data_IF_589064429418
#
_entry.id   IF_589064429418
#
_cell.length_a   1.000
_cell.length_b   1.000
_cell.length_c   1.000
_cell.angle_alpha   90.00
_cell.angle_beta   90.00
_cell.angle_gamma   90.00
#
_symmetry.space_group_name_H-M   'P 1'
#
loop_
_entity.id
_entity.type
_entity.pdbx_description
1 polymer ?
#
# COMPACT_ATOMS: atom_id res chain seq x y z
N UNK A 1 20.48 -17.14 -3.33
CA UNK A 1 21.12 -15.64 -2.72
C UNK A 1 20.67 -15.83 -1.33
N UNK A 2 22.15 -16.05 -0.80
CA UNK A 2 22.23 -15.89 1.02
C UNK A 2 21.22 -14.82 1.45
N UNK A 3 20.52 -15.36 2.85
CA UNK A 3 19.95 -14.63 3.31
C UNK A 3 20.71 -13.41 4.08
N UNK A 4 20.37 -12.09 3.31
CA UNK A 4 20.95 -11.30 3.91
C UNK A 4 20.92 -10.43 5.38
N UNK A 5 21.79 -10.32 6.10
CA UNK A 5 22.04 -9.88 7.22
C UNK A 5 20.53 -8.32 7.39
N UNK A 6 19.85 -8.29 8.21
CA UNK A 6 19.12 -7.35 8.56
C UNK A 6 20.46 -5.78 8.55
N UNK A 7 19.31 -5.30 7.79
CA UNK A 7 20.28 -3.83 7.78
C UNK A 7 20.23 -3.37 8.83
N UNK A 8 22.03 -2.32 9.63
CA UNK A 8 22.12 -1.47 10.18
C UNK A 8 20.76 -0.46 10.89
N UNK A 9 20.79 0.08 11.73
CA UNK A 9 19.63 1.23 12.38
C UNK A 9 20.34 2.73 11.68
N UNK A 10 21.45 3.07 11.46
CA UNK A 10 22.41 3.98 10.60
C UNK A 10 21.90 3.60 8.79
N UNK A 11 21.72 2.72 8.38
CA UNK A 11 22.04 2.00 6.89
C UNK A 11 20.02 2.96 6.95
N UNK A 12 19.48 2.06 7.82
CA UNK A 12 17.78 2.25 7.74
C UNK A 12 17.69 3.97 7.70
N UNK A 13 18.22 4.44 8.65
CA UNK A 13 18.53 6.00 8.84
C UNK A 13 18.35 6.91 7.40
N UNK A 14 19.67 6.08 7.11
CA UNK A 14 20.04 6.75 5.48
C UNK A 14 19.24 6.96 4.50
N UNK A 15 18.30 6.12 4.24
CA UNK A 15 17.81 5.47 3.65
C UNK A 15 16.30 6.77 3.01
N UNK A 16 15.89 7.90 3.75
CA UNK A 16 15.31 8.59 3.56
C UNK A 16 15.82 10.13 4.73
N UNK A 17 15.51 11.33 3.91
CA UNK A 17 15.97 12.44 4.31
C UNK A 17 14.63 13.11 5.18
N UNK A 18 13.52 12.49 4.78
CA UNK A 18 12.25 12.75 5.79
C UNK A 18 12.11 12.65 7.00
N UNK A 19 10.82 13.08 7.48
CA UNK A 19 10.68 12.78 9.13
C UNK A 19 10.44 11.18 9.44
N UNK A 20 11.03 10.73 10.32
CA UNK A 20 10.95 9.27 11.02
C UNK A 20 9.71 9.44 12.15
N UNK A 21 8.65 8.60 11.62
CA UNK A 21 7.35 8.26 12.54
C UNK A 21 7.46 7.96 13.60
N UNK A 22 9.21 7.42 14.14
CA UNK A 22 9.32 6.78 15.52
C UNK A 22 10.70 7.78 16.39
N UNK A 23 10.47 9.20 15.66
CA UNK A 23 10.89 10.45 16.24
C UNK A 23 10.15 10.82 17.41
N UNK A 24 11.03 11.27 18.58
CA UNK A 24 10.53 11.45 20.05
C UNK A 24 8.85 12.60 19.69
N UNK A 25 9.14 13.86 18.54
CA UNK A 25 7.92 14.68 18.12
C UNK A 25 7.93 15.45 16.78
N UNK A 26 7.16 15.29 16.48
CA UNK A 26 7.17 15.74 14.88
C UNK A 26 7.63 17.22 15.02
N UNK A 27 8.36 17.63 13.78
CA UNK A 27 9.11 18.59 13.45
C UNK A 27 8.41 19.96 13.57
N UNK A 28 8.73 21.26 14.10
CA UNK A 28 7.77 22.55 14.07
C UNK A 28 7.70 23.15 12.71
N UNK A 29 6.86 23.44 12.52
CA UNK A 29 6.70 24.51 10.74
C UNK A 29 6.14 23.54 9.70
N UNK A 30 5.70 22.82 10.02
CA UNK A 30 4.42 21.91 9.31
C UNK A 30 3.28 22.32 9.31
N UNK A 31 2.86 22.25 7.78
CA UNK A 31 1.41 22.94 7.83
C UNK A 31 0.42 22.26 6.57
N UNK A 32 -0.72 22.39 6.41
CA UNK A 32 -1.12 21.74 5.50
C UNK A 32 -1.88 22.45 4.42
N UNK A 33 -1.26 22.64 2.93
CA UNK A 33 -1.36 23.08 1.68
C UNK A 33 -2.13 22.38 1.03
N UNK A 34 -3.22 23.22 0.42
CA UNK A 34 -4.25 22.91 -0.98
C UNK A 34 -3.15 23.04 -2.21
N UNK A 35 -3.30 21.58 -3.05
CA UNK A 35 -2.53 21.23 -3.82
C UNK A 35 -3.68 21.41 -4.75
N UNK A 36 -3.54 21.68 -6.18
CA UNK A 36 -4.03 21.50 -7.26
C UNK A 36 -4.01 20.13 -8.17
N UNK A 37 -2.94 20.24 -8.02
CA UNK A 37 -2.47 18.42 -8.54
C UNK A 37 -2.99 17.43 -8.04
N UNK A 38 -3.03 17.39 -6.66
CA UNK A 38 -3.02 15.92 -5.69
C UNK A 38 -5.01 16.40 -5.50
N UNK A 39 -5.35 17.40 -5.98
CA UNK A 39 -6.88 17.53 -5.60
C UNK A 39 -7.17 17.40 -4.16
N UNK A 40 -6.11 18.13 -3.11
CA UNK A 40 -6.43 18.01 -1.78
C UNK A 40 -5.41 18.92 -0.97
N UNK A 41 -5.22 19.00 -0.06
CA UNK A 41 -4.93 19.41 1.19
C UNK A 41 -3.43 18.63 1.75
N UNK A 42 -1.99 18.80 1.41
CA UNK A 42 -0.76 18.14 1.39
C UNK A 42 -0.38 19.13 2.43
N UNK A 43 0.51 17.95 3.62
CA UNK A 43 1.19 18.16 4.44
C UNK A 43 2.71 18.94 3.65
N UNK A 44 3.09 19.82 4.11
CA UNK A 44 4.32 20.75 3.67
C UNK A 44 5.38 20.95 4.12
N UNK A 45 6.26 21.57 4.97
CA UNK A 45 7.21 22.62 5.27
C UNK A 45 7.17 24.46 5.24
N UNK A 46 7.07 24.35 6.17
CA UNK A 46 6.91 26.54 6.10
C UNK A 46 8.29 26.48 5.51
N UNK A 47 9.29 26.27 5.08
CA UNK A 47 10.22 26.01 4.41
C UNK A 47 10.62 25.69 3.30
N UNK A 48 9.41 25.12 2.96
CA UNK A 48 9.20 24.36 1.04
C UNK A 48 7.66 24.20 1.04
N UNK A 49 7.01 25.25 0.73
CA UNK A 49 5.56 25.26 1.14
C UNK A 49 5.38 24.83 -0.25
N UNK A 50 6.05 24.84 -1.41
CA UNK A 50 5.53 24.20 -2.51
C UNK A 50 6.00 22.35 -2.97
N UNK A 51 6.35 21.83 -1.55
CA UNK A 51 7.41 20.47 -2.04
C UNK A 51 6.41 19.55 -0.90
N UNK A 52 5.73 18.70 -1.05
CA UNK A 52 5.18 17.64 0.12
C UNK A 52 6.23 16.99 0.61
N UNK A 53 6.01 17.01 1.82
CA UNK A 53 7.07 16.70 3.16
C UNK A 53 6.74 15.15 2.96
N UNK A 54 7.69 14.52 3.27
CA UNK A 54 8.29 13.09 3.43
C UNK A 54 7.70 13.02 4.97
N UNK A 55 7.25 11.79 5.06
CA UNK A 55 7.01 10.84 6.16
C UNK A 55 7.55 9.49 5.77
N UNK A 56 8.53 9.33 6.63
CA UNK A 56 8.88 7.33 6.60
C UNK A 56 8.62 6.88 7.95
N UNK A 57 9.10 5.41 8.23
CA UNK A 57 8.70 4.76 8.57
C UNK A 57 8.93 3.41 8.59
N UNK A 58 9.69 2.41 9.18
CA UNK A 58 9.68 0.63 9.09
C UNK A 58 8.34 0.09 9.24
N UNK A 59 7.91 -0.89 8.44
CA UNK A 59 6.65 -1.35 8.75
C UNK A 59 6.91 -3.09 8.13
N UNK A 60 5.95 -4.09 8.27
CA UNK A 60 5.67 -4.80 8.08
C UNK A 60 4.42 -5.18 6.84
N UNK A 61 4.81 -5.26 5.65
CA UNK A 61 3.52 -5.23 4.75
C UNK A 61 2.15 -6.27 5.37
N UNK A 62 1.58 -5.97 5.30
CA UNK A 62 0.53 -7.11 5.39
C UNK A 62 -0.03 -8.29 4.13
N UNK A 63 0.23 -9.27 4.83
CA UNK A 63 -0.20 -10.86 3.85
C UNK A 63 -1.44 -10.57 3.55
N UNK A 64 -2.32 -10.15 4.10
CA UNK A 64 -4.03 -10.32 3.97
C UNK A 64 -4.72 -9.19 3.49
N UNK A 65 -3.85 -7.98 3.16
CA UNK A 65 -4.10 -7.02 2.89
C UNK A 65 -3.49 -6.15 1.50
N UNK A 66 -2.63 -6.59 0.82
CA UNK A 66 -1.64 -6.24 0.12
C UNK A 66 -2.46 -6.53 -1.52
N UNK A 67 -3.08 -5.13 -2.39
CA UNK A 67 -3.30 -5.08 -3.75
C UNK A 67 -2.58 -4.01 -4.79
N UNK A 68 -1.35 -4.21 -4.21
CA UNK A 68 -0.68 -3.56 -5.00
C UNK A 68 -0.32 -4.53 -6.34
N UNK A 69 -1.29 -4.81 -7.10
CA UNK A 69 -1.19 -6.20 -7.76
C UNK A 69 -1.85 -4.95 -8.97
N UNK A 70 -1.53 -5.77 -10.89
CA UNK A 70 -1.96 -4.42 -12.31
C UNK A 70 -3.02 -4.20 -12.09
N UNK A 71 -4.16 -5.43 -11.72
CA UNK A 71 -5.43 -4.63 -11.74
C UNK A 71 -6.15 -4.16 -10.20
N UNK A 72 -5.11 -3.61 -9.26
CA UNK A 72 -5.15 -3.32 -7.99
C UNK A 72 -6.26 -4.19 -7.20
N UNK A 73 -6.33 -5.55 -7.55
CA UNK A 73 -7.53 -6.05 -7.19
C UNK A 73 -8.87 -5.67 -7.02
N UNK A 74 -8.79 -5.02 -8.63
CA UNK A 74 -10.17 -5.08 -8.76
C UNK A 74 -10.58 -6.22 -9.78
N UNK A 75 -11.65 -6.79 -9.52
CA UNK A 75 -12.24 -8.23 -9.77
C UNK A 75 -13.34 -7.43 -10.82
N UNK A 76 -13.03 -7.48 -12.14
CA UNK A 76 -13.93 -7.48 -13.24
C UNK A 76 -15.60 -8.09 -12.99
N UNK A 77 -15.44 -9.39 -12.30
CA UNK A 77 -16.86 -10.22 -11.25
C UNK A 77 -17.34 -9.13 -10.15
N UNK A 78 -16.79 -8.07 -10.17
CA UNK A 78 -17.29 -7.63 -9.47
C UNK A 78 -17.74 -6.23 -9.39
N UNK A 79 -17.29 -5.49 -11.46
CA UNK A 79 -17.74 -4.88 -11.42
C UNK A 79 -18.83 -4.05 -11.19
N UNK A 80 -20.15 -5.05 -11.27
CA UNK A 80 -21.23 -4.47 -10.68
C UNK A 80 -21.83 -3.87 -9.22
N UNK A 81 -20.25 -4.08 -8.54
CA UNK A 81 -20.46 -3.54 -6.97
C UNK A 81 -19.42 -1.86 -6.83
N UNK A 82 -18.97 -1.99 -7.92
CA UNK A 82 -18.35 -0.84 -8.14
C UNK A 82 -18.48 0.22 -8.90
N UNK A 83 -19.94 0.16 -9.51
CA UNK A 83 -20.60 1.20 -10.06
C UNK A 83 -20.59 1.05 -11.54
N UNK A 84 -22.17 0.59 -11.72
CA UNK A 84 -22.44 -0.17 -13.13
C UNK A 84 -22.62 1.43 -14.16
N UNK A 85 -23.01 2.18 -13.91
CA UNK A 85 -22.84 2.96 -14.58
C UNK A 85 -21.66 3.92 -15.38
N UNK A 86 -20.32 3.58 -14.76
CA UNK A 86 -19.20 4.16 -14.91
C UNK A 86 -18.21 3.29 -16.50
N UNK A 87 -17.91 3.81 -17.56
CA UNK A 87 -17.00 3.36 -17.98
C UNK A 87 -15.42 2.51 -17.47
N UNK A 88 -15.05 1.78 -18.55
CA UNK A 88 -13.93 0.94 -17.93
C UNK A 88 -12.62 1.48 -17.91
N UNK A 89 -12.86 2.71 -18.29
CA UNK A 89 -11.34 3.53 -18.05
C UNK A 89 -11.49 4.32 -17.23
N UNK A 90 -12.95 5.47 -16.50
CA UNK A 90 -13.20 5.70 -15.68
C UNK A 90 -12.44 5.05 -14.12
N UNK A 91 -13.11 4.15 -14.09
CA UNK A 91 -13.04 3.05 -13.10
C UNK A 91 -11.43 2.90 -13.25
N UNK A 92 -10.74 2.46 -14.34
CA UNK A 92 -9.23 3.13 -13.79
C UNK A 92 -8.99 4.09 -13.66
N UNK A 93 -9.49 5.48 -13.72
CA UNK A 93 -8.71 6.15 -13.26
C UNK A 93 -8.97 6.31 -11.35
N UNK A 94 -10.23 5.40 -11.13
CA UNK A 94 -10.63 5.72 -10.02
C UNK A 94 -9.91 4.59 -8.82
N UNK A 95 -8.95 3.82 -9.67
CA UNK A 95 -8.14 3.01 -8.79
C UNK A 95 -7.12 3.86 -8.14
N UNK A 96 -7.52 2.99 -6.65
CA UNK A 96 -6.86 3.46 -5.53
C UNK A 96 -5.88 1.97 -5.11
N UNK A 97 -4.93 1.46 -5.56
CA UNK A 97 -4.51 0.44 -4.86
C UNK A 97 -3.74 0.88 -3.44
N UNK A 98 -4.27 -0.34 -2.45
CA UNK A 98 -4.18 0.28 -1.35
C UNK A 98 -3.28 -0.90 -0.35
N UNK A 99 -2.86 -0.53 0.58
CA UNK A 99 -2.01 -1.71 1.90
C UNK A 99 -2.35 -1.39 2.79
N UNK A 100 -2.41 -2.08 3.47
CA UNK A 100 -2.41 -1.87 5.19
C UNK A 100 -1.02 -2.31 5.46
N UNK A 101 -0.48 -1.11 6.07
CA UNK A 101 0.73 -1.40 6.93
C UNK A 101 0.26 -2.08 8.44
N UNK A 102 1.65 -3.10 8.76
CA UNK A 102 0.77 -3.62 10.14
C UNK A 102 1.82 -2.76 11.64
N UNK A 103 1.18 -2.53 12.74
CA UNK A 103 1.90 -2.23 13.56
C UNK A 103 2.73 -2.99 13.85
N UNK A 104 3.67 -2.45 14.70
CA UNK A 104 5.24 -3.47 15.39
C UNK A 104 4.61 -4.47 16.25
N UNK A 105 4.77 -5.78 15.57
CA UNK A 105 4.85 -6.77 16.89
C UNK A 105 5.98 -7.29 16.98
N UNK A 106 6.12 -8.03 17.79
CA UNK A 106 7.50 -8.85 18.04
C UNK A 106 7.86 -9.53 17.07
N UNK A 107 6.89 -10.07 15.93
CA UNK A 107 7.40 -10.54 14.49
C UNK A 107 7.99 -9.31 13.47
N UNK A 108 7.77 -8.04 14.01
CA UNK A 108 7.73 -7.65 12.41
C UNK A 108 8.66 -6.30 12.73
N UNK A 109 9.91 -6.33 13.65
CA UNK A 109 10.70 -5.57 13.90
C UNK A 109 12.20 -6.04 13.63
N UNK A 110 12.96 -5.39 12.64
CA UNK A 110 14.30 -5.43 12.87
C UNK A 110 14.61 -4.91 14.38
N UNK A 111 14.34 -5.66 15.44
CA UNK A 111 15.00 -5.37 16.68
C UNK A 111 14.09 -4.14 17.32
N UNK A 112 13.27 -3.66 17.34
CA UNK A 112 12.71 -2.72 17.99
C UNK A 112 11.56 -3.45 19.13
N UNK A 113 11.03 -2.30 19.83
CA UNK A 113 10.05 -2.47 21.05
C UNK A 113 8.53 -2.01 20.50
N UNK A 114 7.73 -2.71 21.31
CA UNK A 114 6.21 -1.72 21.25
C UNK A 114 5.86 -0.50 21.37
N UNK A 115 6.49 0.05 22.27
CA UNK A 115 6.68 1.41 22.78
C UNK A 115 7.54 2.27 21.49
N UNK A 116 7.46 1.62 20.26
CA UNK A 116 7.98 2.85 18.75
C UNK A 116 6.87 2.76 17.86
N UNK A 117 5.92 1.85 17.94
CA UNK A 117 4.31 1.82 17.90
C UNK A 117 3.61 3.03 18.23
N UNK A 118 3.63 2.86 19.81
CA UNK A 118 2.95 4.09 20.34
C UNK A 118 3.89 5.46 20.00
N UNK A 119 4.87 5.54 19.69
CA UNK A 119 5.39 6.20 18.79
C UNK A 119 4.76 7.58 17.45
N UNK A 120 4.72 5.96 16.97
CA UNK A 120 4.19 6.23 15.52
C UNK A 120 3.21 6.51 15.18
N UNK A 121 2.00 6.23 16.30
CA UNK A 121 0.72 6.49 16.30
C UNK A 121 0.60 7.74 16.91
N UNK A 122 1.00 8.44 18.11
CA UNK A 122 1.32 9.84 19.01
C UNK A 122 1.59 10.83 17.51
N UNK A 123 2.82 10.61 16.33
CA UNK A 123 2.88 11.47 15.64
C UNK A 123 2.15 11.34 14.32
N UNK A 124 1.91 10.11 14.22
CA UNK A 124 0.59 10.61 13.30
C UNK A 124 -0.51 11.37 13.18
N UNK A 125 -1.00 10.79 14.55
CA UNK A 125 -2.28 11.74 15.25
C UNK A 125 -1.81 13.29 15.31
N UNK A 126 -0.41 13.35 15.90
CA UNK A 126 0.31 15.00 15.67
C UNK A 126 0.37 15.49 14.39
N UNK A 127 0.89 14.88 13.58
CA UNK A 127 0.68 15.52 11.66
C UNK A 127 -0.96 16.00 11.81
N UNK A 128 -2.03 14.58 11.50
CA UNK A 128 -3.56 14.85 11.58
C UNK A 128 -4.24 15.89 12.38
N UNK A 129 -4.01 16.58 13.31
CA UNK A 129 -3.91 17.74 14.05
C UNK A 129 -3.18 18.97 13.50
N UNK A 130 -2.25 18.85 12.53
CA UNK A 130 -1.83 20.22 12.18
C UNK A 130 -3.07 20.72 10.55
N UNK A 131 -3.59 19.85 10.61
CA UNK A 131 -4.98 19.94 9.50
C UNK A 131 -5.88 20.80 10.39
N UNK A 132 -5.75 22.26 9.94
CA UNK A 132 -6.67 23.21 11.02
C UNK A 132 -7.78 23.04 9.51
N UNK A 133 -9.00 22.53 10.47
CA UNK A 133 -10.32 22.89 9.69
C UNK A 133 -10.61 24.59 9.39
N UNK A 134 -10.21 24.97 8.41
CA UNK A 134 -11.12 26.76 7.89
C UNK A 134 -12.58 26.22 8.16
N UNK A 135 -13.14 26.55 9.73
CA UNK A 135 -14.39 26.60 9.77
C UNK A 135 -14.51 27.90 11.04
N UNK A 136 -14.92 28.56 10.49
CA UNK A 136 -15.79 29.23 11.05
C UNK A 136 -17.51 28.70 11.26
N UNK A 137 -17.18 27.13 10.92
CA UNK A 137 -18.90 26.14 11.14
C UNK A 137 -18.90 25.81 12.24
N UNK A 138 -19.75 25.91 13.54
CA UNK A 138 -20.13 25.46 14.85
C UNK A 138 -20.46 24.18 14.78
N UNK A 139 -20.82 23.49 13.43
CA UNK A 139 -20.95 22.13 12.92
C UNK A 139 -20.71 21.10 13.96
N UNK A 140 -21.66 20.75 14.95
CA UNK A 140 -21.01 19.82 16.14
C UNK A 140 -21.05 18.32 15.59
N UNK A 141 -20.94 17.54 14.49
CA UNK A 141 -20.40 16.19 13.88
C UNK A 141 -19.46 16.27 12.66
N UNK A 142 -18.42 16.76 12.74
CA UNK A 142 -17.18 16.06 11.67
C UNK A 142 -16.20 15.02 11.98
N UNK A 143 -16.67 14.28 11.03
CA UNK A 143 -16.09 12.83 11.21
C UNK A 143 -15.01 13.22 10.57
N UNK A 144 -13.71 12.61 10.94
CA UNK A 144 -12.48 12.68 10.36
C UNK A 144 -12.29 11.20 10.47
N UNK A 145 -11.92 10.50 9.36
CA UNK A 145 -11.13 8.98 9.01
C UNK A 145 -9.86 9.56 9.03
N UNK A 146 -8.92 8.94 10.34
CA UNK A 146 -7.50 8.77 10.41
C UNK A 146 -6.29 8.36 9.46
N UNK A 147 -5.60 7.97 8.94
CA UNK A 147 -4.51 7.14 8.63
C UNK A 147 -4.71 6.18 9.49
N UNK A 148 -4.41 6.02 10.76
CA UNK A 148 -4.78 4.63 11.48
C UNK A 148 -5.84 4.04 11.33
N UNK A 149 -5.68 2.46 11.11
CA UNK A 149 -6.29 1.77 11.28
C UNK A 149 -6.75 0.96 12.55
N UNK A 150 -7.83 1.24 13.42
CA UNK A 150 -8.07 0.97 14.58
C UNK A 150 -7.07 0.47 15.68
N UNK A 151 -5.68 1.40 15.57
CA UNK A 151 -5.06 1.03 15.98
C UNK A 151 -3.91 0.49 16.04
N UNK A 152 -4.21 -0.77 14.91
CA UNK A 152 -3.17 -1.83 14.44
C UNK A 152 -2.13 -1.35 13.35
N UNK A 153 -2.45 -0.60 12.55
CA UNK A 153 -1.61 -0.18 11.06
C UNK A 153 -1.90 0.82 10.69
N UNK A 154 -1.06 1.16 9.42
CA UNK A 154 -1.69 1.93 8.60
C UNK A 154 -2.06 1.69 7.47
N UNK A 155 -3.02 2.34 6.80
CA UNK A 155 -3.88 2.28 5.29
C UNK A 155 -2.76 2.95 4.08
N UNK A 156 -2.00 2.56 3.36
CA UNK A 156 -0.90 3.15 2.28
C UNK A 156 -1.93 2.95 0.82
N UNK A 157 -1.78 4.26 0.16
CA UNK A 157 -2.25 4.20 -1.00
C UNK A 157 -1.32 4.45 -2.04
N UNK A 158 -1.19 3.94 -3.65
CA UNK A 158 -0.15 4.87 -4.53
C UNK A 158 -1.28 5.01 -5.81
N UNK A 159 -0.94 6.32 -6.11
CA UNK A 159 -1.64 6.74 -7.52
C UNK A 159 -0.28 6.43 -8.32
N UNK A 160 -1.19 4.48 -9.54
CA UNK A 160 -0.45 4.23 -10.41
C UNK A 160 -0.92 4.88 -11.61
N UNK A 161 -1.80 5.49 -12.18
CA UNK A 161 -1.90 6.48 -13.49
C UNK A 161 -1.76 8.00 -12.77
N UNK A 162 -1.16 8.18 -13.74
CA UNK A 162 -0.49 9.69 -13.92
C UNK A 162 -1.07 10.40 -15.16
N UNK A 163 -1.21 11.38 -15.78
CA UNK A 163 -1.38 12.22 -16.95
C UNK A 163 -0.15 12.02 -17.27
N UNK A 164 0.52 11.99 -18.22
CA UNK A 164 2.02 12.56 -18.74
C UNK A 164 2.47 13.23 -18.83
N UNK A 165 3.40 14.12 -18.76
CA UNK A 165 3.75 15.55 -18.98
C UNK A 165 3.25 15.75 -20.17
N UNK A 166 3.09 16.62 -21.09
CA UNK A 166 2.81 17.67 -22.21
C UNK A 166 4.33 16.86 -23.04
N UNK A 167 4.47 16.43 -23.95
CA UNK A 167 5.41 16.06 -24.56
C UNK A 167 5.27 17.75 -25.35
N UNK A 168 6.24 18.52 -24.66
CA UNK A 168 6.79 20.12 -25.18
C UNK A 168 6.90 19.26 -26.62
N UNK A 169 5.97 19.93 -27.82
CA UNK A 169 6.09 19.76 -28.86
C UNK A 169 7.72 20.07 -29.15
N UNK A 170 9.28 19.66 -29.67
CA UNK A 170 10.13 19.76 -30.18
C UNK A 170 10.09 21.31 -31.51
N UNK A 171 9.09 22.06 -31.60
CA UNK A 171 9.24 22.62 -32.43
C UNK A 171 9.88 24.09 -32.04
N UNK A 172 11.68 23.38 -32.05
CA UNK A 172 12.75 24.50 -32.24
C UNK A 172 13.50 23.94 -33.60
N UNK A 173 12.74 24.46 -34.45
CA UNK A 173 13.64 24.29 -35.56
C UNK A 173 14.76 25.88 -35.35
N UNK A 174 16.03 24.90 -34.94
CA UNK A 174 17.26 25.90 -34.54
C UNK A 174 18.20 24.68 -35.39
N UNK A 175 19.38 25.01 -36.34
CA UNK A 175 20.29 24.58 -36.48
C UNK A 175 21.22 25.28 -35.31
N UNK A 176 22.05 24.65 -34.86
CA UNK A 176 23.65 24.62 -34.43
C UNK A 176 23.95 23.76 -33.65
N UNK A 177 25.11 23.14 -33.94
CA UNK A 177 26.24 23.26 -32.80
C UNK A 177 25.67 21.90 -31.57
N UNK A 178 25.62 20.58 -32.25
CA UNK A 178 26.95 19.46 -31.21
C UNK A 178 26.96 19.71 -29.81
N UNK A 179 26.70 18.67 -29.19
CA UNK A 179 27.21 19.34 -27.55
C UNK A 179 25.89 17.67 -26.39
N UNK A 180 26.50 17.01 -26.72
CA UNK A 180 25.85 15.83 -25.62
C UNK A 180 24.37 15.63 -25.93
N UNK A 181 24.06 14.54 -26.61
CA UNK A 181 23.04 13.63 -26.62
C UNK A 181 23.20 12.99 -25.27
N UNK A 182 22.35 13.56 -24.16
CA UNK A 182 21.93 12.72 -22.81
C UNK A 182 20.84 11.67 -23.67
N UNK A 183 21.56 10.43 -24.11
CA UNK A 183 20.50 9.40 -24.66
C UNK A 183 19.23 9.51 -23.44
N UNK A 184 17.69 9.63 -24.00
CA UNK A 184 16.89 9.32 -22.99
C UNK A 184 16.91 8.17 -22.85
N UNK A 185 16.83 7.72 -21.65
CA UNK A 185 16.91 6.59 -20.60
C UNK A 185 15.77 5.72 -21.23
N UNK A 186 15.99 4.70 -21.85
CA UNK A 186 14.65 3.88 -22.60
C UNK A 186 14.13 3.45 -21.37
N UNK A 187 12.80 3.56 -20.75
CA UNK A 187 11.77 3.34 -20.31
C UNK A 187 11.81 1.39 -20.37
N UNK A 188 12.15 1.09 -19.38
CA UNK A 188 11.73 -0.17 -19.93
C UNK A 188 10.26 -0.97 -20.11
N UNK A 189 10.32 -1.24 -20.90
CA UNK A 189 8.50 -1.75 -21.41
C UNK A 189 7.65 -2.29 -20.38
N UNK A 190 8.12 -2.91 -19.39
CA UNK A 190 7.08 -3.32 -18.67
C UNK A 190 6.67 -2.27 -16.88
N UNK A 191 7.31 -1.25 -17.56
CA UNK A 191 7.32 0.03 -16.23
C UNK A 191 6.49 1.40 -17.64
N UNK A 192 5.92 0.67 -18.87
CA UNK A 192 4.69 1.70 -19.42
C UNK A 192 3.70 1.10 -19.42
N UNK A 193 2.86 1.95 -20.25
CA UNK A 193 1.01 1.11 -19.80
C UNK A 193 1.03 0.36 -20.83
N UNK A 194 1.68 0.15 -22.00
CA UNK A 194 1.39 -0.72 -22.97
C UNK A 194 1.91 -2.40 -22.36
N UNK A 195 3.02 -2.05 -21.56
CA UNK A 195 3.74 -3.26 -21.32
C UNK A 195 3.34 -3.73 -20.05
N UNK A 196 2.25 -3.04 -19.40
CA UNK A 196 1.41 -3.19 -17.72
C UNK A 196 0.90 -4.58 -18.39
N UNK A 197 0.80 -5.47 -17.22
CA UNK A 197 0.51 -7.01 -17.31
C UNK A 197 -0.84 -6.72 -17.02
N UNK A 198 -2.00 -6.19 -17.37
CA UNK A 198 -3.67 -6.28 -17.22
C UNK A 198 -4.44 -7.52 -18.26
N UNK A 199 -5.19 -8.19 -17.58
CA UNK A 199 -5.98 -8.92 -18.21
C UNK A 199 -6.61 -8.62 -19.57
N UNK A 200 -6.81 -9.59 -20.72
CA UNK A 200 -6.94 -9.17 -22.16
C UNK A 200 -8.49 -8.13 -22.00
N UNK A 201 -9.66 -8.29 -20.67
CA UNK A 201 -10.57 -7.62 -20.84
C UNK A 201 -10.73 -6.25 -20.23
N UNK A 202 -9.28 -5.83 -20.32
CA UNK A 202 -9.07 -4.45 -19.92
C UNK A 202 -8.09 -3.76 -20.96
N UNK A 203 -8.24 -4.94 -22.05
CA UNK A 203 -7.12 -4.23 -23.22
C UNK A 203 -7.44 -2.59 -23.84
N UNK A 204 -8.79 -2.87 -24.03
CA UNK A 204 -9.72 -1.59 -24.56
C UNK A 204 -9.34 -0.18 -23.75
N UNK A 205 -9.95 -0.60 -22.41
CA UNK A 205 -10.02 0.67 -21.56
C UNK A 205 -7.93 1.45 -21.46
N UNK A 206 -6.51 0.16 -21.68
CA UNK A 206 -5.75 0.65 -21.28
C UNK A 206 -5.41 1.71 -22.54
N UNK A 207 -6.09 1.00 -23.84
CA UNK A 207 -5.87 1.73 -24.86
C UNK A 207 -6.11 3.09 -24.78
N UNK A 208 -7.23 3.34 -24.64
CA UNK A 208 -7.71 4.58 -24.05
C UNK A 208 -7.60 5.68 -23.36
N UNK A 209 -6.58 5.16 -22.24
CA UNK A 209 -5.52 5.33 -21.38
C UNK A 209 -4.61 6.32 -21.88
N UNK A 210 -3.90 5.38 -22.83
CA UNK A 210 -2.92 5.54 -23.69
C UNK A 210 -3.06 6.71 -24.94
N UNK A 211 -4.18 6.59 -25.76
CA UNK A 211 -4.80 7.69 -26.23
C UNK A 211 -5.05 8.89 -25.89
N UNK A 212 -5.33 9.54 -24.05
CA UNK A 212 -5.39 10.33 -23.81
C UNK A 212 -4.13 10.49 -23.15
N UNK A 213 -2.93 10.35 -22.79
CA UNK A 213 -1.90 10.44 -23.01
C UNK A 213 -1.47 10.44 -21.34
N UNK A 214 -1.93 9.39 -20.94
CA UNK A 214 -1.98 8.78 -19.57
C UNK A 214 -0.67 7.66 -19.62
N UNK A 215 0.15 7.72 -18.23
CA UNK A 215 1.41 6.92 -17.65
C UNK A 215 0.76 6.25 -16.85
N UNK A 216 1.45 5.01 -16.33
CA UNK A 216 2.01 4.46 -15.51
C UNK A 216 3.22 5.04 -14.59
N UNK A 217 2.70 5.80 -13.31
CA UNK A 217 3.81 5.60 -12.55
C UNK A 217 3.86 4.32 -11.68
N UNK A 218 4.41 3.61 -11.75
CA UNK A 218 4.90 2.29 -10.49
C UNK A 218 5.48 2.86 -9.50
N UNK A 219 5.06 2.09 -8.24
CA UNK A 219 5.76 2.26 -7.13
C UNK A 219 7.62 2.07 -7.12
N UNK A 220 8.03 3.22 -6.88
CA UNK A 220 9.37 3.24 -6.43
C UNK A 220 9.86 1.69 -5.59
N UNK A 221 9.78 0.48 -5.70
CA UNK A 221 9.67 -0.05 -4.97
C UNK A 221 11.20 -1.04 -4.87
N UNK A 222 12.02 -1.01 -3.75
CA UNK A 222 13.49 -1.65 -4.12
C UNK A 222 14.25 -3.15 -2.91
N UNK A 223 14.77 -3.52 -3.28
CA UNK A 223 15.47 -4.38 -1.83
C UNK A 223 16.42 -3.60 -1.44
N UNK A 224 16.30 -3.85 -0.40
CA UNK A 224 18.08 -3.31 0.11
C UNK A 224 19.46 -3.78 -0.22
N UNK A 225 20.30 -2.47 -0.71
CA UNK A 225 21.56 -2.80 -1.20
C UNK A 225 21.10 -3.21 -2.97
N UNK A 226 20.11 -2.82 -3.62
CA UNK A 226 19.50 -3.08 -4.95
C UNK A 226 19.50 -2.16 -5.42
N UNK A 227 19.90 -1.54 -6.46
CA UNK A 227 19.89 -0.04 -7.18
C UNK A 227 18.83 -0.31 -8.13
N UNK A 228 18.56 -1.83 -8.77
CA UNK A 228 17.64 -2.07 -9.28
C UNK A 228 16.13 -1.95 -8.78
N UNK A 229 14.83 -1.72 -9.37
CA UNK A 229 13.51 -1.60 -8.79
C UNK A 229 13.35 -2.93 -8.91
N UNK A 230 11.86 -3.45 -7.92
CA UNK A 230 10.78 -4.41 -8.11
C UNK A 230 10.23 -3.83 -9.00
N UNK A 231 9.99 -4.81 -9.91
CA UNK A 231 9.25 -5.06 -11.30
C UNK A 231 7.32 -5.00 -10.81
N UNK A 232 6.64 -4.26 -11.52
CA UNK A 232 5.20 -4.79 -10.84
C UNK A 232 4.65 -6.12 -10.94
N UNK A 233 4.97 -6.43 -11.83
CA UNK A 233 4.86 -8.28 -11.72
C UNK A 233 5.41 -8.82 -10.65
N UNK A 234 6.07 -8.50 -9.79
CA UNK A 234 6.98 -8.85 -9.13
C UNK A 234 6.37 -8.07 -7.35
N UNK A 235 5.37 -7.33 -7.40
CA UNK A 235 5.34 -6.49 -6.37
C UNK A 235 4.64 -7.85 -5.08
N UNK A 236 3.66 -8.30 -5.29
CA UNK A 236 3.23 -9.31 -4.49
C UNK A 236 3.55 -9.93 -3.88
N UNK A 237 4.93 -11.12 -4.63
CA UNK A 237 5.61 -11.77 -3.97
C UNK A 237 6.72 -11.32 -3.46
N UNK A 238 7.29 -10.05 -3.99
CA UNK A 238 8.35 -9.60 -3.19
C UNK A 238 8.33 -8.34 -1.63
N UNK A 239 6.86 -8.04 -1.77
CA UNK A 239 6.35 -7.25 -0.59
C UNK A 239 5.28 -7.44 0.05
N UNK A 240 4.62 -8.38 0.05
CA UNK A 240 3.22 -9.20 0.33
C UNK A 240 3.98 -9.87 2.00
N UNK A 241 3.99 -9.30 2.96
CA UNK A 241 5.05 -9.94 4.30
C UNK A 241 5.89 -9.60 4.56
N UNK A 242 6.81 -8.75 3.59
CA UNK A 242 8.00 -8.11 4.02
C UNK A 242 8.41 -7.39 5.19
N UNK A 243 8.83 -6.84 5.25
CA UNK A 243 9.68 -5.99 6.32
C UNK A 243 10.30 -4.56 5.52
N UNK A 244 9.81 -3.12 5.60
CA UNK A 244 10.36 -2.54 4.54
C UNK A 244 10.39 -1.23 5.27
N UNK A 245 11.26 -0.15 4.98
CA UNK A 245 11.07 1.10 4.84
C UNK A 245 10.29 1.58 3.93
N UNK A 246 9.31 2.46 4.49
CA UNK A 246 8.34 2.88 3.56
C UNK A 246 8.27 4.72 3.65
N UNK A 247 8.34 5.20 2.47
CA UNK A 247 8.30 6.61 2.98
C UNK A 247 7.22 6.85 1.85
N UNK A 248 6.15 7.80 2.53
CA UNK A 248 4.98 7.89 1.54
C UNK A 248 4.70 9.58 2.09
N UNK A 249 4.15 10.52 1.51
CA UNK A 249 3.29 11.43 1.89
C UNK A 249 1.69 11.75 2.71
N UNK A 250 1.78 12.80 3.29
CA UNK A 250 -0.34 12.71 3.52
C UNK A 250 -0.85 13.49 3.29
N UNK A 251 -1.72 12.99 2.86
CA UNK A 251 -3.00 14.00 2.11
C UNK A 251 -4.18 14.50 2.96
N UNK A 252 -4.63 15.45 3.10
CA UNK A 252 -6.37 15.17 3.28
C UNK A 252 -7.21 15.67 2.94
N UNK A 253 -8.22 15.14 2.22
CA UNK A 253 -9.18 15.69 1.42
C UNK A 253 -10.54 16.31 2.56
N UNK A 254 -10.81 16.76 1.89
CA UNK A 254 -12.08 17.50 2.37
C UNK A 254 -13.40 17.58 1.61
N UNK A 255 -14.33 16.72 1.98
CA UNK A 255 -15.22 16.26 1.34
C UNK A 255 -16.58 17.19 2.19
N UNK A 256 -16.91 18.15 1.39
CA UNK A 256 -17.94 19.57 1.73
C UNK A 256 -18.86 18.78 1.89
N UNK A 257 -19.78 18.02 1.16
CA UNK A 257 -21.22 17.48 1.06
C UNK A 257 -21.59 16.65 2.07
N UNK A 258 -20.45 16.00 2.95
CA UNK A 258 -20.60 15.10 3.58
C UNK A 258 -19.92 15.85 5.16
N UNK A 259 -19.66 16.88 5.31
CA UNK A 259 -18.86 17.24 5.95
C UNK A 259 -17.60 16.74 7.00
N UNK A 260 -17.04 15.88 6.10
CA UNK A 260 -15.99 14.56 6.01
C UNK A 260 -14.57 14.92 5.74
N UNK A 261 -13.59 14.88 6.68
CA UNK A 261 -11.88 14.85 6.33
C UNK A 261 -11.72 13.20 5.99
N UNK A 262 -10.78 13.52 5.00
CA UNK A 262 -10.34 12.31 5.21
C UNK A 262 -8.35 12.04 4.64
N UNK A 263 -7.88 11.48 5.53
CA UNK A 263 -6.51 11.30 6.18
C UNK A 263 -6.21 10.45 4.75
N UNK A 264 -4.96 10.06 4.00
CA UNK A 264 -4.49 9.96 2.71
C UNK A 264 -3.14 9.46 3.02
N UNK A 265 -2.55 8.27 3.37
CA UNK A 265 -0.98 7.83 3.11
C UNK A 265 -1.13 7.70 2.04
N UNK A 266 -0.06 8.43 1.00
CA UNK A 266 0.46 8.09 -0.44
C UNK A 266 1.82 7.48 -0.34
N UNK A 267 1.91 6.09 -0.76
CA UNK A 267 3.11 5.58 -0.54
C UNK A 267 3.95 6.17 -2.32
N UNK A 268 5.55 6.65 -1.94
CA UNK A 268 6.40 7.47 -2.46
C UNK A 268 7.79 6.28 -2.64
N UNK A 269 8.09 5.53 -1.65
CA UNK A 269 9.24 4.58 -1.81
C UNK A 269 8.70 3.44 -0.85
N UNK A 270 9.42 2.39 -1.38
CA UNK A 270 9.09 1.08 -0.56
C UNK A 270 10.37 0.56 -0.56
N UNK A 271 11.77 0.35 0.31
CA UNK A 271 12.19 -0.62 0.52
C UNK A 271 12.58 -1.60 1.15
N UNK A 272 12.89 -2.82 0.80
CA UNK A 272 12.41 -4.14 1.70
C UNK A 272 13.84 -4.33 2.22
N UNK A 273 13.98 -4.14 3.67
CA UNK A 273 14.73 -4.19 4.44
C UNK A 273 15.04 -6.08 4.71
N UNK A 274 13.74 -6.72 5.05
CA UNK A 274 13.84 -8.30 5.37
C UNK A 274 12.72 -8.93 4.41
N UNK A 275 13.55 -9.47 3.24
CA UNK A 275 12.21 -10.29 2.49
C UNK A 275 11.27 -11.57 2.95
N UNK A 276 10.15 -11.22 2.53
CA UNK A 276 8.63 -12.15 3.15
C UNK A 276 8.99 -13.44 3.18
N UNK A 277 9.12 -13.96 4.58
CA UNK A 277 9.39 -15.42 5.20
C UNK A 277 8.69 -15.73 3.76
N UNK A 278 9.28 -17.25 3.35
CA UNK A 278 8.95 -18.35 2.05
C UNK A 278 7.95 -19.27 2.88
N UNK A 279 7.26 -19.62 2.11
CA UNK A 279 5.91 -20.18 2.51
C UNK A 279 6.57 -22.00 2.93
N UNK A 280 7.27 -22.19 2.21
CA UNK A 280 8.92 -23.17 2.26
C UNK A 280 8.46 -24.10 3.28
N UNK A 281 8.94 -22.74 4.14
CA UNK A 281 10.01 -23.20 5.20
C UNK A 281 9.14 -23.44 6.64
N UNK A 282 8.13 -23.45 6.58
CA UNK A 282 6.52 -23.45 7.89
C UNK A 282 6.63 -24.90 7.59
N UNK A 283 6.41 -25.49 6.24
CA UNK A 283 5.81 -26.94 6.13
C UNK A 283 6.94 -28.00 6.45
N UNK A 284 8.29 -27.88 6.43
CA UNK A 284 9.45 -28.42 7.45
C UNK A 284 9.26 -28.95 8.22
N UNK A 285 8.74 -28.35 9.56
CA UNK A 285 9.18 -28.10 10.77
C UNK A 285 8.36 -29.32 11.23
N UNK A 286 7.38 -29.65 10.61
CA UNK A 286 6.55 -30.76 11.44
C UNK A 286 6.70 -32.64 11.10
N UNK A 287 8.00 -32.46 11.06
CA UNK A 287 8.17 -34.12 10.99
C UNK A 287 9.33 -34.45 11.87
N UNK A 288 9.19 -33.71 13.20
CA UNK A 288 10.04 -34.42 14.28
C UNK A 288 9.14 -35.86 14.89
N UNK A 289 9.76 -36.42 14.59
CA UNK A 289 9.89 -38.08 15.08
C UNK A 289 9.54 -38.58 16.03
N UNK A 290 8.15 -38.33 16.98
CA UNK A 290 7.78 -38.50 18.21
C UNK A 290 8.45 -40.43 18.42
N UNK A 291 9.61 -39.84 19.02
CA UNK A 291 10.37 -41.54 19.35
C UNK A 291 9.07 -42.16 20.62
N UNK A 292 8.08 -42.96 20.57
CA UNK A 292 7.33 -43.48 21.51
C UNK A 292 8.37 -44.52 22.53
N UNK A 293 8.38 -44.10 23.75
CA UNK A 293 9.37 -45.33 24.28
C UNK A 293 7.97 -46.41 24.36
N UNK A 294 8.72 -47.10 24.06
CA UNK A 294 7.97 -49.05 24.55
C UNK A 294 8.00 -49.20 25.98
N UNK A 295 6.90 -49.13 26.81
CA UNK A 295 6.53 -50.01 27.71
C UNK A 295 5.20 -49.93 28.03
N UNK A 296 4.01 -51.48 27.66
CA UNK A 296 3.56 -52.45 28.59
C UNK A 296 1.99 -51.92 28.63
N UNK A 297 1.49 -53.19 28.90
CA UNK A 297 -0.17 -53.24 29.31
C UNK A 297 -1.17 -52.56 28.70
N UNK A 298 -2.58 -53.11 28.10
CA UNK A 298 -3.21 -54.50 29.05
C UNK A 298 -4.12 -54.59 28.58
N UNK A 299 -4.95 -55.66 28.58
CA UNK A 299 -6.37 -55.52 27.54
C UNK A 299 -7.85 -55.16 28.42
N UNK A 300 -8.44 -54.69 27.25
CA UNK A 300 -9.99 -54.91 27.43
C UNK A 300 -10.49 -53.95 26.00
N UNK A 301 -11.31 -54.80 25.47
CA UNK A 301 -12.84 -55.28 25.01
C UNK A 301 -13.46 -54.06 25.52
N UNK A 302 -13.78 -53.68 23.98
CA UNK A 302 -15.93 -53.45 23.35
C UNK A 302 -15.86 -52.35 22.57
N UNK A 303 -16.71 -52.52 21.39
CA UNK A 303 -17.26 -52.04 20.45
C UNK A 303 -18.52 -51.73 21.42
N UNK A 304 -19.19 -50.75 20.89
CA UNK A 304 -20.32 -50.89 20.46
C UNK A 304 -20.80 -49.71 19.48
N UNK A 305 -21.34 -50.26 18.23
CA UNK A 305 -21.50 -49.51 16.78
C UNK A 305 -23.05 -49.20 16.98
N UNK A 306 -23.29 -47.80 16.62
CA UNK A 306 -24.72 -47.48 16.65
C UNK A 306 -24.78 -46.40 14.97
N UNK A 307 -25.77 -47.45 13.85
CA UNK A 307 -26.05 -46.43 12.89
C UNK A 307 -27.04 -45.75 12.77
N UNK A 308 -27.65 -44.99 11.72
CA UNK A 308 -28.93 -44.96 11.01
C UNK A 308 -29.55 -43.85 12.46
N UNK A 309 -30.49 -43.30 11.24
CA UNK A 309 -30.59 -42.48 10.34
C UNK A 309 -31.26 -41.23 10.24
N UNK A 310 -32.18 -40.34 9.11
CA UNK A 310 -32.67 -39.70 8.53
C UNK A 310 -33.69 -38.54 9.56
N UNK A 311 -33.97 -37.58 8.92
CA UNK A 311 -35.44 -36.94 8.87
C UNK A 311 -35.78 -35.44 9.02
N UNK A 312 -36.09 -35.10 7.69
CA UNK A 312 -36.34 -34.41 7.26
C UNK A 312 -37.40 -32.93 7.99
N UNK A 313 -37.38 -31.57 7.75
CA UNK A 313 -38.42 -31.04 7.59
C UNK A 313 -37.61 -29.43 7.36
N UNK A 314 -38.69 -29.29 6.11
CA UNK A 314 -38.79 -28.20 5.94
C UNK A 314 -40.17 -27.13 6.38
N UNK A 315 -39.93 -25.90 6.88
CA UNK A 315 -41.06 -25.09 6.39
C UNK A 315 -41.04 -23.93 5.84
N UNK A 316 -42.22 -24.03 4.77
CA UNK A 316 -43.01 -22.79 3.75
C UNK A 316 -42.88 -21.68 4.45
N UNK A 317 -42.32 -20.81 4.08
CA UNK A 317 -43.21 -18.98 3.80
C UNK A 317 -44.56 -18.87 4.63
N UNK A 318 -44.69 -17.73 4.84
CA UNK A 318 -45.45 -16.14 4.28
C UNK A 318 -45.40 -14.96 3.47
N UNK A 319 -45.73 -15.24 2.62
CA UNK A 319 -45.66 -13.75 2.08
C UNK A 319 -46.73 -12.88 2.47
N UNK A 320 -46.60 -11.47 3.06
CA UNK A 320 -47.22 -10.71 2.86
C UNK A 320 -46.98 -9.27 2.56
N UNK A 321 -47.53 -7.84 3.03
CA UNK A 321 -48.29 -7.68 1.57
C UNK A 321 -48.18 -6.71 0.09
#
# INVERSE_FOLDING_TARGET
MPITAAPSNEEILALSAGFNLGADSVPEGLTFVYSRDLKGSVLVSQKAVDEPFEVWGVFKISRDSFNFTPTAGYDMVNKPVYDRDKSDDACWLALRPAVNLLAHSCETMLGGQSSEWEKYLANVKSLEKLFKDSAKGTGANKQRDSLVLENWGLKLAHKFLVEAPASEGSDHDSDAEEGASASKAEVPFDLTLEGWPVPDTWSEARQALIDRNYAIQPLNAFVHNTARPIRPSRYERRLKGAIAHVSFMVLAYKFERDGRIRFSAVARKITVLVPPASVAAASSAGKEKRKSPDEASGSGSKKPRLSSDSVTAEPSVPLAP
#
